data_IF_286101217689
#
_entry.id   IF_286101217689
#
_cell.length_a   1.000
_cell.length_b   1.000
_cell.length_c   1.000
_cell.angle_alpha   90.00
_cell.angle_beta   90.00
_cell.angle_gamma   90.00
#
_symmetry.space_group_name_H-M   'P 1'
#
loop_
_entity.id
_entity.type
_entity.pdbx_description
1 polymer ?
#
# COMPACT_ATOMS: atom_id res chain seq x y z
N UNK A 1 6.88 3.97 -8.19
CA UNK A 1 7.02 2.98 -6.86
C UNK A 1 5.68 1.89 -7.12
N UNK A 2 6.20 0.42 -7.00
CA UNK A 2 5.64 -0.90 -6.59
C UNK A 2 5.97 -1.50 -5.03
N UNK A 3 5.04 -1.67 -4.45
CA UNK A 3 4.94 -2.68 -3.11
C UNK A 3 5.50 -4.53 -3.95
N UNK A 4 6.44 -4.80 -3.21
CA UNK A 4 6.78 -6.38 -3.30
C UNK A 4 6.73 -6.47 -1.67
N UNK A 5 6.48 -8.28 -1.36
CA UNK A 5 6.12 -8.69 -0.39
C UNK A 5 4.69 -8.47 1.05
N UNK A 6 3.73 -8.41 -0.58
CA UNK A 6 2.49 -8.25 -0.19
C UNK A 6 2.20 -9.69 0.49
N UNK A 7 2.59 -10.40 0.53
CA UNK A 7 2.62 -11.96 1.27
C UNK A 7 2.19 -11.31 2.81
N UNK A 8 3.16 -10.96 3.29
CA UNK A 8 2.55 -10.18 4.78
C UNK A 8 1.57 -9.23 5.09
N UNK A 9 0.87 -8.86 4.38
CA UNK A 9 -0.45 -8.54 4.39
C UNK A 9 -1.33 -9.55 4.19
N UNK A 10 -1.24 -10.60 3.24
CA UNK A 10 -1.88 -11.63 3.29
C UNK A 10 -1.95 -12.47 4.34
N UNK A 11 -0.84 -13.15 5.05
CA UNK A 11 -0.33 -13.36 6.27
C UNK A 11 -1.19 -12.71 7.23
N UNK A 12 -1.06 -11.18 7.71
CA UNK A 12 -1.39 -10.85 8.49
C UNK A 12 -3.16 -10.94 8.41
N UNK A 13 -3.94 -10.74 7.11
CA UNK A 13 -5.56 -11.36 7.36
C UNK A 13 -5.50 -12.35 7.36
N UNK A 14 -5.17 -13.74 7.57
CA UNK A 14 -5.10 -14.51 7.75
C UNK A 14 -5.56 -15.17 9.66
N UNK A 15 -4.75 -14.25 10.29
CA UNK A 15 -4.99 -14.05 11.73
C UNK A 15 -5.87 -12.69 11.91
N UNK A 16 -5.72 -11.84 11.41
CA UNK A 16 -6.86 -10.68 11.56
C UNK A 16 -7.59 -10.10 10.58
N UNK A 17 -8.61 -10.95 10.19
CA UNK A 17 -9.53 -11.02 9.13
C UNK A 17 -10.50 -9.38 9.52
N UNK A 18 -10.73 -9.00 10.61
CA UNK A 18 -10.74 -7.76 10.59
C UNK A 18 -10.47 -6.81 9.90
N UNK A 19 -8.88 -7.01 9.40
CA UNK A 19 -8.36 -5.99 9.17
C UNK A 19 -8.22 -5.78 7.06
N UNK A 20 -8.68 -6.78 6.91
CA UNK A 20 -9.49 -7.24 5.44
C UNK A 20 -9.47 -5.80 5.01
N UNK A 21 -10.26 -5.24 5.30
CA UNK A 21 -11.63 -4.02 4.16
C UNK A 21 -10.19 -2.75 4.12
N UNK A 22 -9.49 -2.43 5.28
CA UNK A 22 -8.48 -1.32 5.66
C UNK A 22 -7.45 -1.59 4.70
N UNK A 23 -6.98 -2.89 4.70
CA UNK A 23 -5.63 -3.06 4.31
C UNK A 23 -5.92 -3.26 2.53
N UNK A 24 -6.98 -4.14 2.37
CA UNK A 24 -7.10 -4.28 0.75
C UNK A 24 -7.49 -3.17 0.16
N UNK A 25 -8.54 -2.30 0.66
CA UNK A 25 -8.58 -0.85 -0.32
C UNK A 25 -7.19 -0.01 -0.32
N UNK A 26 -6.16 0.34 0.78
CA UNK A 26 -5.45 0.65 0.65
C UNK A 26 -4.31 -0.07 -0.33
N UNK A 27 -3.91 -1.54 -0.58
CA UNK A 27 -3.20 -2.12 -1.27
C UNK A 27 -3.64 -1.61 -2.79
N UNK A 28 -5.02 -1.38 -2.63
CA UNK A 28 -5.58 -1.54 -4.14
C UNK A 28 -5.53 -0.08 -4.24
N UNK A 29 -5.58 0.66 -3.43
CA UNK A 29 -5.50 2.25 -4.16
C UNK A 29 -4.34 3.02 -4.06
N UNK A 30 -3.22 2.13 -3.38
CA UNK A 30 -1.73 2.38 -3.85
C UNK A 30 -1.44 2.95 -4.97
N UNK A 31 -1.66 1.98 -6.15
CA UNK A 31 -1.16 1.91 -7.70
C UNK A 31 -1.45 3.41 -8.27
N UNK A 32 -2.39 4.07 -7.56
CA UNK A 32 -3.26 5.30 -7.68
C UNK A 32 -2.88 6.63 -7.09
N UNK A 33 -1.96 6.72 -6.19
CA UNK A 33 -1.52 7.34 -5.41
C UNK A 33 -0.16 8.07 -6.08
N UNK A 34 0.10 9.21 -6.69
CA UNK A 34 1.21 9.85 -6.81
C UNK A 34 2.20 10.55 -6.15
N UNK A 35 2.45 9.78 -5.28
CA UNK A 35 3.79 10.07 -4.75
C UNK A 35 5.12 10.17 -5.22
N UNK A 36 5.34 11.58 -5.73
CA UNK A 36 6.43 12.18 -6.24
C UNK A 36 7.52 12.10 -4.84
N UNK A 37 7.78 11.33 -4.39
CA UNK A 37 9.07 11.15 -3.43
C UNK A 37 9.92 11.76 -4.43
N UNK A 38 10.58 12.82 -4.30
CA UNK A 38 11.82 13.04 -5.12
C UNK A 38 12.82 12.44 -4.60
N UNK A 39 13.76 11.63 -5.17
CA UNK A 39 14.96 11.13 -4.49
C UNK A 39 15.52 11.60 -3.61
N UNK A 40 15.84 11.35 -2.50
CA UNK A 40 16.58 12.26 -1.55
C UNK A 40 18.06 12.53 -2.40
N UNK A 41 18.14 13.84 -2.35
CA UNK A 41 19.66 14.44 -2.86
C UNK A 41 20.68 13.77 -2.49
N UNK A 42 21.53 13.00 -3.10
CA UNK A 42 22.51 12.30 -3.28
C UNK A 42 23.06 12.25 -1.43
N UNK A 43 23.17 11.08 -0.73
CA UNK A 43 23.88 11.10 0.30
C UNK A 43 23.05 9.74 1.34
N UNK A 44 21.81 9.88 1.23
CA UNK A 44 21.27 9.44 2.40
C UNK A 44 20.94 7.75 1.90
N UNK A 45 20.93 6.81 2.71
CA UNK A 45 20.50 5.16 2.08
C UNK A 45 19.99 4.48 1.13
N UNK A 46 20.52 3.81 0.78
CA UNK A 46 19.84 3.70 -0.61
C UNK A 46 18.30 2.86 0.06
N UNK A 47 17.91 2.50 1.23
CA UNK A 47 17.05 1.91 1.87
C UNK A 47 16.84 2.74 2.97
N UNK A 48 15.50 3.87 2.67
CA UNK A 48 14.81 4.29 3.70
C UNK A 48 13.29 3.71 4.90
N UNK A 49 13.68 3.05 5.95
CA UNK A 49 12.90 2.33 6.29
C UNK A 49 11.56 3.45 6.69
N UNK A 50 10.24 3.68 6.20
CA UNK A 50 9.22 4.38 6.62
C UNK A 50 7.72 3.40 7.19
N UNK A 51 6.96 4.25 7.33
CA UNK A 51 5.92 3.74 8.07
C UNK A 51 4.62 4.30 7.06
N UNK A 52 3.65 3.24 6.32
CA UNK A 52 2.42 3.84 6.05
C UNK A 52 1.36 3.29 7.31
N UNK A 53 0.25 4.41 6.88
CA UNK A 53 -0.85 4.21 7.67
C UNK A 53 -2.11 4.17 6.72
N UNK A 54 -2.67 2.77 7.02
CA UNK A 54 -3.58 2.59 6.04
C UNK A 54 -4.68 3.21 6.26
N UNK A 55 -5.63 4.40 5.43
CA UNK A 55 -6.18 5.25 5.76
C UNK A 55 -7.03 6.20 6.92
N UNK A 56 -8.01 6.06 8.16
CA UNK A 56 -8.05 6.32 9.20
C UNK A 56 -8.04 4.78 10.18
N UNK A 57 -7.38 3.93 9.61
CA UNK A 57 -7.15 2.77 10.97
C UNK A 57 -6.11 3.13 11.61
N UNK A 58 -6.41 1.95 12.58
CA UNK A 58 -5.24 1.82 13.54
C UNK A 58 -4.36 0.99 13.32
N UNK A 59 -3.91 0.36 11.95
CA UNK A 59 -3.33 -0.29 10.93
C UNK A 59 -1.69 0.66 10.24
N UNK A 60 -0.52 -0.21 10.55
CA UNK A 60 0.71 0.20 10.01
C UNK A 60 1.47 -0.80 9.02
N UNK A 61 1.71 -0.24 7.87
CA UNK A 61 2.52 -1.47 7.14
C UNK A 61 4.20 -0.44 7.36
N UNK A 62 5.33 -1.16 7.84
CA UNK A 62 6.64 -1.26 7.19
C UNK A 62 7.45 -1.32 6.35
N UNK A 63 8.04 -0.50 5.78
CA UNK A 63 8.56 -0.98 3.98
C UNK A 63 9.56 -0.40 4.41
N UNK A 64 10.55 -1.01 3.00
CA UNK A 64 11.82 -0.11 3.18
C UNK A 64 12.10 0.49 1.65
N UNK A 65 12.35 1.24 1.16
CA UNK A 65 12.00 1.76 -0.38
C UNK A 65 13.58 1.75 -1.14
N UNK A 66 13.46 0.97 -2.12
CA UNK A 66 15.09 0.85 -3.00
C UNK A 66 14.68 2.28 -4.17
N UNK A 67 14.99 3.43 -3.99
CA UNK A 67 14.62 4.50 -5.19
C UNK A 67 14.99 3.84 -6.25
N UNK A 68 15.96 3.23 -6.50
CA UNK A 68 17.17 3.05 -8.16
C UNK A 68 16.21 2.22 -8.86
N UNK A 69 15.45 0.90 -8.10
CA UNK A 69 14.85 0.55 -8.39
C UNK A 69 12.99 0.53 -8.27
N UNK A 70 12.89 1.54 -7.88
CA UNK A 70 11.34 2.22 -7.70
C UNK A 70 10.42 1.45 -6.87
N UNK A 71 11.14 0.57 -6.00
CA UNK A 71 10.44 -0.19 -5.81
C UNK A 71 10.31 -0.19 -3.95
N UNK A 72 8.92 -0.52 -3.01
CA UNK A 72 8.90 -0.48 -1.99
C UNK A 72 8.58 -2.46 -1.17
N UNK A 73 9.75 -2.20 -0.59
CA UNK A 73 9.44 -3.79 0.44
C UNK A 73 8.82 -3.83 1.45
N UNK A 74 7.84 -4.62 1.59
CA UNK A 74 7.13 -4.62 2.89
C UNK A 74 7.76 -5.18 3.75
N UNK A 75 8.22 -4.86 4.81
CA UNK A 75 8.75 -5.46 6.02
C UNK A 75 7.90 -6.26 7.00
N UNK A 76 6.97 -5.33 7.57
CA UNK A 76 6.17 -5.51 8.74
C UNK A 76 4.78 -4.84 8.65
N UNK A 77 3.93 -5.66 9.03
CA UNK A 77 2.54 -5.54 8.87
C UNK A 77 1.55 -5.66 10.06
N UNK A 78 0.99 -4.79 10.54
CA UNK A 78 0.09 -4.77 12.45
C UNK A 78 -0.49 -3.36 12.71
N UNK A 79 -0.73 -3.37 13.68
CA UNK A 79 -1.83 -2.00 14.18
C UNK A 79 -0.40 -0.99 14.60
N UNK A 80 -0.82 -0.19 15.32
CA UNK A 80 -0.39 0.58 15.64
C UNK A 80 0.61 0.67 17.11
N UNK A 81 -0.09 -0.09 17.99
CA UNK A 81 0.58 -0.67 19.14
C UNK A 81 1.14 -1.76 19.28
N UNK A 82 0.63 -2.91 17.90
CA UNK A 82 1.83 -4.15 17.97
C UNK A 82 2.98 -3.26 17.55
N UNK A 83 2.80 -2.51 16.47
CA UNK A 83 4.32 -1.69 15.95
C UNK A 83 5.07 -1.21 17.72
N UNK A 84 4.85 -0.45 17.83
CA UNK A 84 5.14 0.18 18.92
C UNK A 84 5.52 -0.64 20.45
N UNK A 85 5.13 -2.02 20.46
CA UNK A 85 5.65 -3.47 20.96
C UNK A 85 6.60 -3.92 20.46
N UNK A 86 6.66 -4.10 19.71
CA UNK A 86 7.61 -4.30 18.53
C UNK A 86 9.27 -3.73 18.90
N UNK A 87 8.53 -2.45 18.59
CA UNK A 87 9.44 -1.03 18.91
C UNK A 87 10.45 -1.20 20.12
N UNK A 88 9.57 -1.78 21.62
CA UNK A 88 10.08 -1.39 22.60
C UNK A 88 10.64 -2.45 22.68
N UNK A 89 10.84 -3.92 22.11
CA UNK A 89 11.25 -4.91 21.92
C UNK A 89 12.95 -4.86 21.38
N UNK A 90 12.80 -4.09 19.99
CA UNK A 90 13.61 -4.00 19.31
C UNK A 90 14.81 -2.88 19.98
N UNK A 91 14.18 -1.90 21.08
CA UNK A 91 15.17 -0.94 21.72
C UNK A 91 15.49 -1.85 22.87
N UNK A 92 15.10 -3.04 23.30
CA UNK A 92 15.19 -3.64 25.04
C UNK A 92 16.58 -4.36 24.62
N UNK A 93 16.27 -4.52 23.24
CA UNK A 93 17.31 -6.23 22.36
C UNK A 93 19.09 -5.34 21.83
N UNK A 94 18.74 -3.68 21.95
CA UNK A 94 19.38 -2.93 21.25
C UNK A 94 20.36 -2.41 22.69
N UNK A 95 19.53 -2.18 23.60
CA UNK A 95 20.19 -1.81 24.54
C UNK A 95 19.55 -2.11 26.25
N UNK A 96 20.22 -3.55 26.06
CA UNK A 96 20.04 -4.24 27.62
C UNK A 96 19.81 -3.67 28.64
N UNK A 97 20.85 -2.45 28.99
CA UNK A 97 21.15 -1.70 30.20
C UNK A 97 20.47 -0.39 30.28
N UNK A 98 19.57 0.08 30.89
CA UNK A 98 19.65 1.46 31.47
C UNK A 98 20.03 2.97 30.68
N UNK A 99 20.23 2.87 29.36
CA UNK A 99 20.56 4.19 28.54
C UNK A 99 19.41 5.41 28.85
N UNK A 100 19.29 5.89 30.15
CA UNK A 100 18.81 7.25 29.94
C UNK A 100 18.70 7.85 28.40
N UNK A 101 17.89 8.52 27.50
CA UNK A 101 18.07 9.07 26.18
C UNK A 101 17.75 10.45 26.38
N UNK A 102 18.86 11.30 27.20
CA UNK A 102 18.76 12.80 26.32
C UNK A 102 18.08 12.93 24.98
N UNK A 103 16.86 13.13 24.80
CA UNK A 103 15.96 13.59 23.88
C UNK A 103 16.41 15.15 23.59
N UNK A 104 17.26 15.26 22.38
CA UNK A 104 17.79 17.02 22.21
C UNK A 104 16.74 17.27 21.07
N UNK A 105 15.65 17.85 21.28
CA UNK A 105 14.53 17.98 20.61
C UNK A 105 15.00 19.64 20.08
N UNK A 106 14.76 19.46 18.57
CA UNK A 106 15.82 20.38 17.85
C UNK A 106 14.74 21.14 16.94
N UNK A 107 13.93 21.83 17.30
CA UNK A 107 12.71 22.50 17.19
C UNK A 107 12.98 23.45 15.73
N UNK A 108 13.00 23.25 14.63
CA UNK A 108 13.19 23.92 13.04
C UNK A 108 11.86 24.95 12.65
N UNK A 109 12.28 26.00 13.01
CA UNK A 109 10.84 26.77 12.32
C UNK A 109 11.12 27.72 11.35
N UNK A 110 10.35 27.02 9.94
CA UNK A 110 10.42 27.08 9.11
C UNK A 110 9.34 28.79 8.88
N UNK A 111 10.33 29.85 8.43
CA UNK A 111 9.54 31.03 7.72
C UNK A 111 8.98 30.35 6.40
N UNK A 112 7.68 30.98 6.77
CA UNK A 112 6.62 30.98 6.07
C UNK A 112 6.63 32.00 4.32
N UNK A 113 7.28 32.10 2.98
CA UNK A 113 7.66 32.58 2.45
C UNK A 113 6.12 32.67 1.45
N UNK A 114 5.74 34.11 0.80
CA UNK A 114 4.86 33.84 -0.11
C UNK A 114 4.66 33.60 -1.53
N UNK A 115 3.76 32.73 -2.42
CA UNK A 115 3.63 32.86 -3.83
C UNK A 115 4.56 31.95 -4.83
N UNK A 116 4.35 30.90 -5.12
CA UNK A 116 4.68 30.45 -6.25
C UNK A 116 3.20 29.52 -6.63
N UNK A 117 2.44 30.64 -8.00
CA UNK A 117 1.35 30.50 -9.06
C UNK A 117 2.63 27.93 -9.73
N UNK A 118 2.02 27.23 -8.66
CA UNK A 118 2.64 25.99 -10.04
C UNK A 118 1.55 25.49 -10.62
N UNK A 119 2.34 26.18 -11.95
CA UNK A 119 1.69 25.21 -13.20
C UNK A 119 0.95 23.87 -13.63
N UNK A 120 -0.69 23.16 -13.07
CA UNK A 120 -0.58 22.02 -13.15
C UNK A 120 -0.44 21.48 -14.52
N UNK A 121 0.74 20.41 -14.06
CA UNK A 121 1.26 19.43 -15.20
C UNK A 121 0.00 18.59 -15.23
N UNK A 122 -1.22 18.61 -16.30
CA UNK A 122 -1.76 17.31 -16.01
C UNK A 122 -1.30 15.80 -16.21
N UNK A 123 -0.61 15.30 -15.11
CA UNK A 123 -0.07 13.67 -15.24
C UNK A 123 -1.09 12.69 -15.78
N UNK A 124 -0.57 12.11 -16.68
CA UNK A 124 -1.19 10.70 -17.11
C UNK A 124 -1.66 9.87 -15.94
N UNK A 125 -2.56 9.17 -15.34
CA UNK A 125 -2.60 8.31 -14.92
C UNK A 125 -2.03 7.33 -15.43
N UNK A 126 -1.18 6.55 -14.99
CA UNK A 126 -0.77 5.12 -15.53
C UNK A 126 -1.09 4.71 -14.51
N UNK A 127 -2.20 3.86 -15.34
CA UNK A 127 -3.07 2.41 -14.05
C UNK A 127 -1.50 1.15 -13.44
N UNK A 128 -1.78 0.44 -12.93
CA UNK A 128 -1.29 -0.60 -12.73
C UNK A 128 -0.53 -1.58 -13.95
N UNK A 129 0.82 -1.70 -14.04
CA UNK A 129 1.76 -2.29 -14.79
C UNK A 129 0.81 -3.32 -15.73
N UNK A 130 1.20 -3.12 -17.10
CA UNK A 130 -0.06 -4.10 -18.24
C UNK A 130 0.80 -5.44 -17.97
N UNK A 131 -0.40 -6.61 -17.49
CA UNK A 131 -0.47 -7.79 -17.26
C UNK A 131 0.28 -8.61 -17.97
N UNK A 132 0.63 -7.99 -19.65
CA UNK A 132 2.02 -8.73 -20.38
C UNK A 132 3.12 -8.65 -20.10
N UNK A 133 3.44 -7.76 -19.27
CA UNK A 133 4.67 -7.39 -19.03
C UNK A 133 5.40 -8.39 -18.12
N UNK A 134 4.51 -8.74 -17.09
CA UNK A 134 4.54 -9.69 -15.68
C UNK A 134 4.12 -11.09 -16.55
N UNK A 135 3.14 -11.58 -17.24
CA UNK A 135 2.98 -13.07 -17.71
C UNK A 135 4.48 -13.88 -18.26
N UNK A 136 5.40 -12.57 -18.74
CA UNK A 136 6.43 -13.26 -19.56
C UNK A 136 7.80 -13.75 -18.26
N UNK A 137 7.38 -13.51 -17.03
CA UNK A 137 8.21 -13.78 -15.89
C UNK A 137 8.15 -15.06 -15.77
N UNK A 138 9.38 -16.00 -15.04
CA UNK A 138 9.34 -17.56 -15.09
C UNK A 138 8.56 -17.36 -13.39
N UNK A 139 7.65 -18.41 -13.64
CA UNK A 139 7.23 -18.60 -12.19
C UNK A 139 8.04 -19.15 -10.57
N UNK A 140 7.23 -18.82 -9.88
CA UNK A 140 8.04 -19.96 -8.77
C UNK A 140 7.41 -21.60 -8.87
N UNK A 141 8.28 -22.49 -8.47
CA UNK A 141 7.98 -23.53 -8.27
C UNK A 141 6.43 -24.26 -7.07
N UNK A 142 6.57 -23.49 -6.08
CA UNK A 142 5.43 -23.24 -4.96
C UNK A 142 6.39 -21.60 -4.23
N UNK A 143 5.26 -21.50 -2.73
CA UNK A 143 4.99 -20.53 -1.88
C UNK A 143 6.62 -20.73 -1.53
N UNK A 144 7.52 -21.82 -0.97
CA UNK A 144 8.85 -21.79 -0.10
C UNK A 144 9.90 -20.85 -1.32
N UNK A 145 9.80 -21.30 -2.98
CA UNK A 145 10.56 -20.64 -3.54
C UNK A 145 10.61 -18.99 -3.65
N UNK A 146 8.94 -18.37 -3.77
CA UNK A 146 8.64 -17.31 -3.44
C UNK A 146 9.19 -16.50 -2.24
N UNK A 147 8.72 -17.06 -1.26
CA UNK A 147 9.58 -16.73 0.17
C UNK A 147 11.34 -16.47 0.66
N UNK A 148 11.64 -17.71 -0.29
CA UNK A 148 12.89 -17.79 -0.17
C UNK A 148 13.48 -16.55 -1.10
N UNK A 149 12.54 -15.96 -2.00
CA UNK A 149 12.91 -14.92 -3.11
C UNK A 149 12.91 -13.85 -2.42
N UNK A 150 11.95 -13.30 -1.77
CA UNK A 150 11.53 -12.40 -0.98
C UNK A 150 12.45 -12.44 0.07
N UNK A 151 12.93 -13.45 1.05
CA UNK A 151 13.98 -12.85 1.99
C UNK A 151 14.81 -12.81 1.14
N UNK A 152 15.23 -13.17 0.14
CA UNK A 152 17.04 -12.63 -0.58
C UNK A 152 16.66 -11.50 -0.93
N UNK A 153 15.42 -10.90 -1.72
CA UNK A 153 15.11 -9.77 -2.27
C UNK A 153 15.35 -8.60 -0.90
N UNK A 154 14.97 -8.94 -0.07
CA UNK A 154 15.16 -8.32 1.55
C UNK A 154 16.38 -8.09 1.65
N UNK A 155 17.33 -9.01 1.35
CA UNK A 155 19.08 -8.30 1.77
C UNK A 155 19.63 -7.66 0.71
N UNK A 156 19.08 -7.91 -0.93
CA UNK A 156 19.56 -6.92 -1.84
C UNK A 156 18.95 -5.97 -1.64
N UNK A 157 17.75 -5.29 -1.19
CA UNK A 157 17.42 -4.19 -1.26
C UNK A 157 18.02 -2.74 -0.95
N UNK A 158 19.30 -3.33 0.17
CA UNK A 158 20.56 -1.83 0.31
C UNK A 158 21.64 -1.91 -1.20
N UNK A 159 21.27 -2.84 -2.10
CA UNK A 159 22.31 -2.67 -3.06
C UNK A 159 22.19 -1.82 -4.24
N UNK A 160 23.57 -0.92 -4.66
CA UNK A 160 23.39 0.28 -5.36
C UNK A 160 23.79 -0.17 -7.12
N UNK A 161 23.12 0.43 -7.65
CA UNK A 161 23.01 0.23 -8.95
C UNK A 161 24.65 0.29 -9.70
N UNK A 162 24.77 -1.06 -10.47
CA UNK A 162 26.24 -1.43 -11.19
C UNK A 162 26.52 -2.39 -10.15
N UNK A 163 26.56 -2.70 -9.19
CA UNK A 163 26.56 -4.36 -8.55
C UNK A 163 26.10 -5.23 -8.96
N UNK A 164 26.93 -6.27 -8.40
CA UNK A 164 26.30 -7.67 -8.49
C UNK A 164 25.14 -7.79 -7.82
N UNK A 165 25.04 -7.62 -7.10
CA UNK A 165 23.75 -7.48 -5.48
C UNK A 165 22.45 -6.76 -6.58
N UNK A 166 22.95 -6.25 -6.99
CA UNK A 166 21.77 -5.07 -8.17
C UNK A 166 20.95 -5.79 -9.28
N UNK A 167 22.01 -6.17 -9.51
CA UNK A 167 21.49 -7.05 -10.83
C UNK A 167 20.61 -8.24 -10.59
N UNK A 168 21.14 -9.08 -9.58
CA UNK A 168 20.53 -9.99 -9.06
C UNK A 168 19.48 -9.43 -8.10
N UNK A 169 18.88 -8.36 -7.62
CA UNK A 169 17.88 -7.85 -7.26
C UNK A 169 17.05 -7.49 -8.07
N UNK A 170 17.44 -6.68 -9.37
CA UNK A 170 16.17 -6.17 -10.33
C UNK A 170 15.86 -7.45 -11.44
N UNK A 171 16.74 -8.85 -11.53
CA UNK A 171 16.26 -10.06 -12.06
C UNK A 171 15.28 -10.73 -11.10
N UNK A 172 15.12 -10.68 -9.83
CA UNK A 172 14.03 -11.50 -9.10
C UNK A 172 12.59 -10.10 -8.75
N UNK A 173 13.20 -8.90 -9.05
CA UNK A 173 11.65 -8.36 -9.02
C UNK A 173 10.46 -8.80 -9.55
N UNK A 174 10.65 -9.31 -11.22
CA UNK A 174 9.61 -9.54 -11.76
C UNK A 174 9.21 -10.78 -11.37
N UNK A 175 9.75 -11.71 -10.85
CA UNK A 175 9.14 -12.70 -10.63
C UNK A 175 8.26 -12.69 -9.28
N UNK A 176 8.57 -11.81 -8.71
CA UNK A 176 8.15 -11.77 -7.00
C UNK A 176 6.82 -11.10 -7.75
N UNK A 177 6.88 -9.94 -8.57
CA UNK A 177 5.71 -9.09 -8.88
C UNK A 177 4.85 -10.21 -9.75
N UNK A 178 5.53 -10.66 -10.30
CA UNK A 178 4.35 -12.15 -11.21
C UNK A 178 3.99 -13.19 -10.45
N UNK A 179 4.13 -13.45 -9.34
CA UNK A 179 3.71 -14.30 -8.17
C UNK A 179 2.47 -13.26 -7.17
N UNK A 180 3.15 -12.34 -6.82
CA UNK A 180 2.02 -11.66 -6.08
C UNK A 180 0.89 -10.77 -6.53
N UNK A 181 0.78 -10.83 -8.24
CA UNK A 181 -0.33 -10.77 -8.49
C UNK A 181 -1.29 -11.87 -9.13
N UNK A 182 -0.71 -12.63 -9.75
CA UNK A 182 -1.46 -14.23 -10.29
C UNK A 182 -1.35 -15.60 -9.22
N UNK A 183 -0.47 -15.46 -8.17
CA UNK A 183 -0.32 -16.77 -6.84
C UNK A 183 -0.82 -16.83 -5.79
N UNK A 184 -0.36 -15.57 -5.63
CA UNK A 184 -0.89 -15.09 -4.41
C UNK A 184 -2.21 -14.62 -4.10
N UNK A 185 -2.78 -15.17 -2.73
CA UNK A 185 -4.32 -15.70 -2.96
C UNK A 185 -4.65 -13.80 -1.56
N UNK A 186 -5.35 -13.79 -1.52
CA UNK A 186 -6.31 -12.84 -0.87
C UNK A 186 -7.70 -12.42 -0.70
N UNK A 187 -7.93 -12.37 1.07
CA UNK A 187 -9.44 -13.03 1.26
C UNK A 187 -10.22 -11.80 -0.23
N UNK A 188 -11.38 -12.11 -0.27
CA UNK A 188 -12.37 -11.15 -1.41
C UNK A 188 -13.00 -10.21 -1.07
N UNK A 189 -13.16 -8.94 -1.27
CA UNK A 189 -13.17 -7.93 -1.18
C UNK A 189 -14.15 -7.29 -2.13
N UNK A 190 -15.40 -7.33 -1.42
CA UNK A 190 -16.84 -7.19 -2.11
C UNK A 190 -16.63 -5.21 -2.01
N UNK A 191 -17.58 -5.24 -3.48
CA UNK A 191 -17.85 -3.49 -3.69
C UNK A 191 -18.93 -2.90 -1.88
N UNK A 192 -19.62 -3.54 -1.10
CA UNK A 192 -20.25 -2.94 -0.45
C UNK A 192 -19.17 -2.85 0.88
N UNK A 193 -18.39 -4.01 0.86
CA UNK A 193 -17.48 -3.98 1.83
C UNK A 193 -16.51 -2.34 1.76
N UNK A 194 -16.05 -1.80 0.49
CA UNK A 194 -15.51 -0.97 0.14
C UNK A 194 -16.12 0.20 0.64
N UNK A 195 -17.70 0.18 0.17
CA UNK A 195 -18.28 2.11 0.12
C UNK A 195 -18.63 1.81 1.68
N UNK A 196 -19.03 0.97 2.57
CA UNK A 196 -19.27 1.11 3.80
C UNK A 196 -18.44 1.29 4.70
N UNK A 197 -16.87 0.86 4.32
CA UNK A 197 -15.84 1.77 5.24
C UNK A 197 -15.54 3.30 4.62
N UNK A 198 -16.16 3.76 3.49
CA UNK A 198 -15.69 4.72 2.70
C UNK A 198 -16.98 5.65 3.98
N UNK A 199 -18.38 5.04 4.26
CA UNK A 199 -19.44 5.81 4.60
C UNK A 199 -18.76 6.07 6.14
N UNK A 200 -18.07 4.99 6.91
CA UNK A 200 -17.78 5.06 8.07
C UNK A 200 -16.65 6.26 8.20
N UNK A 201 -15.56 6.37 7.68
CA UNK A 201 -14.49 7.37 7.31
C UNK A 201 -15.47 8.75 7.18
N UNK A 202 -16.37 8.81 6.41
CA UNK A 202 -17.07 10.14 6.40
C UNK A 202 -18.38 10.23 6.63
N UNK A 203 -18.76 9.50 8.17
CA UNK A 203 -19.62 9.46 8.62
C UNK A 203 -21.31 9.57 7.61
N UNK A 204 -21.17 8.98 6.52
CA UNK A 204 -22.55 8.98 5.73
C UNK A 204 -23.60 7.85 6.15
N UNK A 205 -24.78 8.56 6.13
CA UNK A 205 -26.09 7.31 6.40
C UNK A 205 -26.01 7.17 4.44
N UNK A 206 -26.50 5.59 5.09
CA UNK A 206 -27.10 4.62 3.60
C UNK A 206 -27.72 5.76 2.73
N UNK A 207 -28.63 6.26 3.10
CA UNK A 207 -29.59 7.09 2.31
C UNK A 207 -28.91 8.25 1.68
N UNK A 208 -27.99 8.91 1.88
CA UNK A 208 -26.96 9.54 0.78
C UNK A 208 -26.45 9.13 -0.30
N UNK A 209 -26.34 7.84 -0.22
CA UNK A 209 -25.53 7.20 -1.49
C UNK A 209 -26.43 7.26 -2.55
N UNK A 210 -27.62 7.04 -2.99
CA UNK A 210 -28.33 7.61 -4.28
C UNK A 210 -28.19 8.89 -4.95
N UNK A 211 -27.94 9.73 -3.86
CA UNK A 211 -27.27 11.21 -4.10
C UNK A 211 -26.05 11.17 -4.99
N UNK A 212 -25.27 10.56 -4.07
CA UNK A 212 -23.79 10.29 -4.38
C UNK A 212 -23.40 9.45 -5.56
N UNK A 213 -24.26 8.96 -6.50
CA UNK A 213 -24.38 7.87 -7.19
C UNK A 213 -24.79 8.67 -8.85
N UNK A 214 -25.99 9.49 -8.20
CA UNK A 214 -26.82 10.31 -9.34
C UNK A 214 -27.99 9.08 -9.59
N UNK A 215 -28.34 7.94 -9.05
CA UNK A 215 -29.24 6.88 -9.10
C UNK A 215 -30.03 6.35 -8.17
N UNK A 216 -31.22 6.13 -8.72
CA UNK A 216 -32.16 5.25 -7.83
C UNK A 216 -31.73 3.92 -7.69
N UNK A 217 -31.77 3.97 -6.30
CA UNK A 217 -31.53 2.23 -6.14
C UNK A 217 -31.40 2.14 -4.30
N UNK A 218 -31.99 1.18 -3.91
CA UNK A 218 -32.06 0.70 -2.55
C UNK A 218 -30.61 0.85 -1.88
N UNK A 219 -30.25 1.63 -0.93
CA UNK A 219 -28.85 1.95 -0.46
C UNK A 219 -28.78 0.21 0.01
N UNK A 220 -29.54 -0.03 0.95
CA UNK A 220 -29.60 -1.13 1.59
C UNK A 220 -29.41 -2.87 1.55
N UNK A 221 -29.95 -2.75 -0.07
CA UNK A 221 -30.12 -4.15 -0.91
C UNK A 221 -28.58 -4.08 -1.06
N UNK A 222 -28.31 -2.75 -1.79
CA UNK A 222 -26.54 -2.41 -2.25
C UNK A 222 -25.92 -3.02 -1.46
N UNK A 223 -25.90 -2.40 -0.23
CA UNK A 223 -24.95 -2.52 0.78
C UNK A 223 -24.56 -3.85 1.82
N UNK A 224 -26.07 -4.48 1.30
CA UNK A 224 -25.87 -6.39 1.67
C UNK A 224 -25.68 -7.03 0.65
N UNK A 225 -25.18 -6.61 -0.53
CA UNK A 225 -24.71 -6.92 -1.83
C UNK A 225 -25.59 -8.08 -2.82
N UNK A 226 -26.96 -7.50 -2.63
CA UNK A 226 -28.48 -7.78 -3.18
C UNK A 226 -28.57 -7.27 -4.92
N UNK A 227 -27.71 -5.85 -4.46
CA UNK A 227 -28.52 -5.36 -5.18
C UNK A 227 -27.15 -4.93 -6.15
N UNK A 228 -26.85 -5.36 -7.86
CA UNK A 228 -25.11 -4.95 -8.36
C UNK A 228 -25.36 -3.25 -9.07
N UNK A 229 -24.49 -2.37 -8.86
CA UNK A 229 -24.61 -0.99 -9.48
C UNK A 229 -24.00 -1.28 -10.99
N UNK A 230 -24.63 -0.57 -11.85
CA UNK A 230 -23.65 -0.21 -12.96
C UNK A 230 -22.93 -0.14 -13.21
N UNK A 231 -21.90 -0.18 -14.24
CA UNK A 231 -20.46 0.35 -13.72
C UNK A 231 -20.27 2.62 -13.79
N UNK A 232 -21.49 2.88 -14.43
CA UNK A 232 -21.03 4.02 -14.99
C UNK A 232 -21.92 4.66 -13.60
N UNK A 233 -22.83 3.87 -13.00
CA UNK A 233 -23.20 4.45 -11.64
C UNK A 233 -22.31 4.02 -10.23
N UNK A 234 -21.94 2.93 -10.69
CA UNK A 234 -20.44 2.86 -9.75
C UNK A 234 -19.06 3.82 -9.76
N UNK A 235 -18.66 4.31 -10.69
CA UNK A 235 -17.68 5.03 -10.93
C UNK A 235 -17.91 6.32 -10.72
N UNK A 236 -19.09 6.69 -10.04
CA UNK A 236 -19.95 8.17 -9.81
C UNK A 236 -19.62 8.30 -8.48
N UNK A 237 -19.90 6.86 -7.94
CA UNK A 237 -20.09 6.81 -5.97
C UNK A 237 -18.81 6.55 -6.05
N UNK A 238 -17.69 5.89 -6.30
CA UNK A 238 -16.36 5.87 -6.11
C UNK A 238 -15.56 7.31 -6.23
N UNK A 239 -16.00 8.41 -7.25
CA UNK A 239 -15.45 9.27 -7.28
C UNK A 239 -15.91 10.22 -6.15
N UNK A 240 -17.39 10.29 -5.75
CA UNK A 240 -17.49 11.37 -4.56
C UNK A 240 -17.59 10.65 -3.33
N UNK A 241 -16.96 9.69 -3.44
CA UNK A 241 -16.78 9.31 -2.11
C UNK A 241 -14.98 9.23 -1.87
N UNK A 242 -14.51 9.61 -2.62
CA UNK A 242 -12.93 9.94 -2.89
C UNK A 242 -11.81 8.88 -2.96
N UNK A 243 -12.64 7.44 -3.56
CA UNK A 243 -11.43 6.64 -3.69
C UNK A 243 -10.94 6.63 -4.70
N UNK A 244 -9.43 6.51 -4.24
CA UNK A 244 -8.44 6.29 -5.48
C UNK A 244 -8.24 5.91 -6.63
N UNK A 245 -9.35 4.75 -6.51
CA UNK A 245 -8.96 3.63 -7.74
C UNK A 245 -10.20 3.91 -8.43
N UNK A 246 -10.00 3.01 -9.70
CA UNK A 246 -11.48 2.94 -10.56
C UNK A 246 -11.98 1.85 -10.41
N UNK A 247 -13.89 2.07 -10.62
CA UNK A 247 -14.99 0.99 -10.39
C UNK A 247 -14.52 -0.92 -11.16
N UNK A 248 -13.65 -0.09 -12.23
CA UNK A 248 -13.06 -1.47 -13.41
C UNK A 248 -12.00 -2.02 -12.70
N UNK A 249 -11.28 -1.71 -11.62
CA UNK A 249 -9.75 -2.15 -11.14
C UNK A 249 -10.82 -3.66 -10.19
N UNK A 250 -10.52 -4.86 -10.65
CA UNK A 250 -10.92 -6.02 -10.03
C UNK A 250 -9.93 -6.76 -9.55
N UNK A 251 -8.86 -6.24 -9.13
CA UNK A 251 -8.39 -6.64 -8.22
C UNK A 251 -9.00 -6.91 -6.52
N UNK A 252 -8.46 -8.11 -6.17
CA UNK A 252 -9.35 -8.48 -4.81
C UNK A 252 -10.53 -8.82 -4.78
N UNK A 253 -11.39 -8.83 -5.73
CA UNK A 253 -12.76 -9.14 -6.06
C UNK A 253 -13.11 -10.25 -6.13
#
# INVERSE_FOLDING_TARGET
>A
MTFIATNKIAAYLERNPAAKTELLVWLKSYPYFHFKMQPPVIEKPYSINLMAQPGHSNYAIRYDINFAADVKLITWVGTKTEHDELRAREMQEQYPEGAQRKIKVVSVTLKAGAGQVRTIKKSEIIGPEPDGALAMAEPFANTIAYEDAVGKATLLLQSKPGTNEYNEFMQLLPRIKRYERFDLQFPKLSVADIVKRQMQVLDLMPDDLPSFAKADFDPQAFLAGQVDLPGKTLTLLYKHLGLGFPAKDKRFM
#
